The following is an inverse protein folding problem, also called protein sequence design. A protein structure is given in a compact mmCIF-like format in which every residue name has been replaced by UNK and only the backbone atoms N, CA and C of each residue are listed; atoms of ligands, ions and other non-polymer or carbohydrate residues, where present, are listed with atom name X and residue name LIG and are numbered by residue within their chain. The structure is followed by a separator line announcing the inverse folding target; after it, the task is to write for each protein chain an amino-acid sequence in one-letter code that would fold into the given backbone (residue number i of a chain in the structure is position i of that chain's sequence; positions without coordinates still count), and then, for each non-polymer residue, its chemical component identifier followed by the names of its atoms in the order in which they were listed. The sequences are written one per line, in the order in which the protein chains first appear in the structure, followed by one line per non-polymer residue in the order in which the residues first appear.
data_IF_007665027158
#
_entry.id   IF_007665027158
#
_cell.length_a   1.000
_cell.length_b   1.000
_cell.length_c   1.000
_cell.angle_alpha   90.00
_cell.angle_beta   90.00
_cell.angle_gamma   90.00
#
_symmetry.space_group_name_H-M   'P 1'
#
loop_
_entity.id
_entity.type
_entity.pdbx_description
1 polymer ?
#
# COMPACT_ATOMS: atom_id res chain seq x y z
N UNK A 1 36.79 -10.56 -3.84
CA UNK A 1 35.31 -9.88 -4.12
C UNK A 1 35.20 -8.60 -3.69
N UNK A 2 35.33 -7.47 -4.39
CA UNK A 2 35.46 -5.72 -4.11
C UNK A 2 34.53 -5.31 -3.34
N UNK A 3 35.56 -4.66 -2.70
CA UNK A 3 34.14 -3.79 -1.27
C UNK A 3 33.91 -2.57 -2.21
N UNK A 4 33.64 -2.35 -3.45
CA UNK A 4 32.78 -1.34 -4.15
C UNK A 4 31.41 -2.23 -4.58
N UNK A 5 31.75 -3.58 -4.50
CA UNK A 5 30.92 -4.21 -5.44
C UNK A 5 29.73 -4.94 -4.79
N UNK A 6 29.65 -5.03 -3.26
CA UNK A 6 29.14 -4.83 -2.06
C UNK A 6 28.09 -3.78 -1.99
N UNK A 7 28.87 -2.42 -1.61
CA UNK A 7 28.34 -1.40 -1.63
C UNK A 7 27.26 -1.36 -2.74
N UNK A 8 27.56 -1.33 -3.96
CA UNK A 8 26.58 -0.80 -4.87
C UNK A 8 25.17 -1.85 -5.19
N UNK A 9 25.50 -3.08 -4.99
CA UNK A 9 24.36 -4.27 -4.43
C UNK A 9 23.60 -3.86 -3.62
N UNK A 10 23.81 -3.08 -2.68
CA UNK A 10 23.36 -2.83 -1.28
C UNK A 10 22.49 -1.35 -1.51
N UNK A 11 22.64 -0.32 -2.23
CA UNK A 11 22.23 0.85 -2.77
C UNK A 11 20.89 0.30 -3.86
N UNK A 12 21.38 -0.76 -4.90
CA UNK A 12 20.45 -0.98 -6.01
C UNK A 12 19.47 -1.57 -4.61
N UNK A 13 19.18 -2.53 -3.84
CA UNK A 13 18.47 -3.25 -3.09
C UNK A 13 17.27 -1.92 -2.55
N UNK A 14 18.24 -1.12 -1.96
CA UNK A 14 17.25 -0.22 -1.01
C UNK A 14 16.52 0.78 -2.06
N UNK A 15 17.03 1.02 -3.56
CA UNK A 15 16.38 1.93 -4.26
C UNK A 15 15.51 0.79 -4.72
N UNK A 16 15.71 -0.29 -5.01
CA UNK A 16 14.56 -0.87 -5.56
C UNK A 16 13.38 -1.27 -4.77
N UNK A 17 13.37 -1.70 -3.18
CA UNK A 17 12.25 -1.97 -2.08
C UNK A 17 11.59 0.00 -2.23
N UNK A 18 12.65 1.26 -2.12
CA UNK A 18 11.75 2.61 -1.94
C UNK A 18 11.29 2.32 -3.17
N UNK A 19 11.76 2.07 -5.16
CA UNK A 19 10.39 2.36 -5.99
C UNK A 19 8.94 1.31 -5.21
N UNK A 20 9.23 0.12 -5.16
CA UNK A 20 8.21 -0.59 -4.47
C UNK A 20 7.08 -0.06 -3.77
N UNK A 21 7.67 0.71 -2.69
CA UNK A 21 6.53 1.35 -1.88
C UNK A 21 6.30 2.44 -2.00
N UNK A 22 6.88 3.70 -2.72
CA UNK A 22 6.41 4.42 -3.87
C UNK A 22 5.24 4.18 -4.70
N UNK A 23 5.25 3.32 -5.56
CA UNK A 23 4.47 2.66 -6.32
C UNK A 23 3.27 2.17 -5.30
N UNK A 24 3.69 1.65 -4.91
CA UNK A 24 2.33 0.67 -3.65
C UNK A 24 1.35 1.91 -2.85
N UNK A 25 2.63 2.79 -2.30
CA UNK A 25 1.31 4.05 -1.65
C UNK A 25 0.68 4.87 -2.87
N UNK A 26 1.58 4.98 -3.88
CA UNK A 26 0.98 6.02 -5.13
C UNK A 26 -0.74 5.21 -5.66
N UNK A 27 -0.19 3.74 -5.92
CA UNK A 27 -1.72 2.64 -6.24
C UNK A 27 -2.67 2.83 -5.02
N UNK A 28 -2.17 3.06 -4.15
CA UNK A 28 -3.33 2.76 -3.04
C UNK A 28 -4.28 4.55 -2.61
N UNK A 29 -3.12 5.65 -3.00
CA UNK A 29 -3.74 6.85 -3.15
C UNK A 29 -4.55 7.00 -4.05
N UNK A 30 -4.51 6.45 -5.31
CA UNK A 30 -5.01 6.56 -6.39
C UNK A 30 -6.44 5.89 -6.64
N UNK A 31 -6.23 4.14 -6.19
CA UNK A 31 -7.17 3.50 -6.19
C UNK A 31 -8.14 4.02 -4.88
N UNK A 32 -7.79 4.74 -3.71
CA UNK A 32 -8.68 5.34 -2.97
C UNK A 32 -9.66 6.27 -3.51
N UNK A 33 -8.87 7.05 -4.73
CA UNK A 33 -9.58 8.41 -4.62
C UNK A 33 -10.57 7.75 -6.01
N UNK A 34 -10.40 6.86 -7.41
CA UNK A 34 -11.26 6.33 -7.87
C UNK A 34 -12.51 5.92 -7.56
N UNK A 35 -12.51 5.13 -6.23
CA UNK A 35 -13.83 4.69 -5.51
C UNK A 35 -14.64 6.00 -4.81
N UNK A 36 -14.19 6.90 -4.74
CA UNK A 36 -15.46 8.18 -3.92
C UNK A 36 -16.44 8.30 -5.44
N UNK A 37 -16.36 8.61 -6.88
CA UNK A 37 -17.38 8.53 -7.46
C UNK A 37 -17.61 10.03 -7.53
N UNK A 38 -18.94 10.24 -7.98
CA UNK A 38 -19.54 11.57 -8.32
C UNK A 38 -19.84 11.46 -6.77
N UNK A 39 -20.10 13.15 -6.22
CA UNK A 39 -20.60 13.41 -4.70
C UNK A 39 -21.84 12.98 -4.31
N UNK A 40 -22.99 12.61 -4.85
CA UNK A 40 -24.03 12.26 -4.82
C UNK A 40 -24.30 11.06 -4.74
N UNK A 41 -23.18 9.78 -5.48
CA UNK A 41 -23.35 8.71 -5.26
C UNK A 41 -22.43 8.69 -3.62
N UNK A 42 -21.35 9.07 -3.55
CA UNK A 42 -20.89 9.05 -2.24
C UNK A 42 -21.82 8.87 -0.57
N UNK A 43 -22.71 10.33 -0.69
CA UNK A 43 -23.81 10.64 0.26
C UNK A 43 -24.79 9.23 0.54
N UNK A 44 -24.85 9.04 -0.38
CA UNK A 44 -25.40 7.88 -0.47
C UNK A 44 -25.40 6.37 0.05
N UNK A 45 -23.68 6.20 -0.16
CA UNK A 45 -23.04 5.25 0.09
C UNK A 45 -22.55 5.41 2.01
N UNK A 46 -22.99 6.75 2.18
CA UNK A 46 -22.64 7.13 3.58
C UNK A 46 -23.63 6.98 4.77
N UNK A 47 -24.67 7.20 3.82
CA UNK A 47 -26.03 6.98 4.39
C UNK A 47 -26.44 5.84 4.71
N UNK A 48 -26.69 4.62 3.43
CA UNK A 48 -27.13 3.50 3.73
C UNK A 48 -26.23 2.16 3.77
N UNK A 49 -24.90 2.44 3.38
CA UNK A 49 -23.64 1.27 2.78
C UNK A 49 -22.42 1.82 3.57
N UNK A 50 -22.65 2.53 4.62
CA UNK A 50 -20.88 2.64 5.20
C UNK A 50 -20.08 1.60 5.40
N UNK A 51 -20.75 0.66 6.38
CA UNK A 51 -20.21 -0.41 6.87
C UNK A 51 -20.03 -1.20 5.32
N UNK A 52 -20.49 -2.11 4.52
CA UNK A 52 -20.25 -2.67 3.14
C UNK A 52 -19.28 -2.20 2.66
N UNK A 53 -19.40 -1.15 2.64
CA UNK A 53 -18.60 0.08 1.89
C UNK A 53 -16.90 -0.23 2.36
N UNK A 54 -17.15 0.38 3.59
CA UNK A 54 -15.75 0.27 4.94
C UNK A 54 -15.11 -1.11 4.43
N UNK A 55 -15.96 -2.24 4.30
CA UNK A 55 -15.50 -3.20 4.64
C UNK A 55 -14.63 -3.83 3.11
N UNK A 56 -15.51 -3.94 2.25
CA UNK A 56 -14.97 -3.71 0.27
C UNK A 56 -13.91 -3.02 -0.05
N UNK A 57 -13.66 -1.74 0.58
CA UNK A 57 -12.79 -0.89 0.33
C UNK A 57 -11.46 -1.63 0.80
N UNK A 58 -11.70 -1.57 2.01
CA UNK A 58 -10.72 -1.99 3.41
C UNK A 58 -9.97 -3.14 2.62
N UNK A 59 -10.46 -4.47 2.28
CA UNK A 59 -9.90 -5.70 1.77
C UNK A 59 -9.69 -5.32 0.56
N UNK A 60 -9.88 -4.82 -0.59
CA UNK A 60 -9.33 -4.03 -1.74
C UNK A 60 -8.02 -3.44 -1.65
N UNK A 61 -7.67 -2.21 -0.90
CA UNK A 61 -6.94 -1.73 -0.51
C UNK A 61 -5.75 -2.63 0.14
N UNK A 62 -6.00 -3.27 1.17
CA UNK A 62 -5.47 -4.29 1.41
C UNK A 62 -4.53 -5.64 0.82
N UNK A 63 -5.55 -6.12 -0.35
CA UNK A 63 -5.04 -6.89 -1.84
C UNK A 63 -3.69 -6.51 -2.67
N UNK A 64 -4.11 -4.93 -2.99
CA UNK A 64 -2.94 -4.16 -3.58
C UNK A 64 -2.27 -3.82 -2.37
N UNK A 65 -2.31 -4.13 -1.27
CA UNK A 65 -0.81 -3.15 -0.49
C UNK A 65 0.18 -5.24 -0.57
N UNK A 66 -0.97 -5.88 -0.78
CA UNK A 66 -0.17 -7.16 -0.38
C UNK A 66 0.54 -8.04 -1.83
N UNK A 67 0.14 -6.86 -2.44
CA UNK A 67 0.70 -7.34 -3.78
C UNK A 67 1.92 -6.16 -3.93
N UNK A 68 2.27 -5.31 -3.47
CA UNK A 68 3.68 -4.66 -2.81
C UNK A 68 4.50 -5.64 -1.78
N UNK A 69 3.74 -5.89 -0.79
CA UNK A 69 4.69 -6.10 -0.25
C UNK A 69 5.10 -7.95 -0.54
N UNK A 70 4.29 -8.54 -1.11
CA UNK A 70 5.06 -10.09 -2.04
C UNK A 70 6.07 -9.54 -2.95
N UNK A 71 5.95 -8.49 -3.43
CA UNK A 71 7.63 -7.83 -4.59
C UNK A 71 8.45 -7.30 -3.85
N UNK A 72 8.27 -7.10 -2.92
CA UNK A 72 9.16 -6.19 -1.59
C UNK A 72 10.18 -7.71 -1.31
N UNK A 73 9.07 -8.59 -0.92
CA UNK A 73 9.74 -9.98 -0.50
C UNK A 73 11.15 -10.82 -1.61
N UNK A 74 10.10 -10.80 -2.91
CA UNK A 74 10.98 -11.58 -3.89
C UNK A 74 12.12 -10.30 -4.20
N UNK A 75 12.07 -9.20 -3.80
CA UNK A 75 13.36 -8.29 -3.98
C UNK A 75 14.57 -8.96 -3.05
N UNK A 76 14.17 -9.26 -1.55
CA UNK A 76 14.85 -9.69 -0.57
C UNK A 76 15.30 -11.20 -0.77
N UNK A 77 14.19 -12.13 -1.10
CA UNK A 77 14.68 -12.85 -1.58
C UNK A 77 15.91 -13.36 -2.96
N UNK A 78 16.01 -12.72 -3.59
CA UNK A 78 16.91 -12.31 -4.72
C UNK A 78 18.34 -11.55 -4.30
N UNK A 79 18.26 -10.40 -3.54
CA UNK A 79 19.56 -10.14 -3.16
C UNK A 79 19.74 -11.20 -1.63
N UNK A 80 18.82 -11.93 -1.67
CA UNK A 80 19.63 -12.90 0.03
C UNK A 80 19.74 -11.97 1.08
N UNK A 81 18.74 -11.12 1.53
CA UNK A 81 18.70 -10.46 2.60
C UNK A 81 17.50 -10.52 3.51
N UNK A 82 17.59 -10.30 4.82
CA UNK A 82 16.69 -10.45 5.58
C UNK A 82 15.18 -9.55 5.14
N UNK A 83 14.14 -10.05 5.73
CA UNK A 83 13.21 -9.29 5.69
C UNK A 83 12.47 -9.36 6.95
N UNK A 84 11.92 -7.83 7.07
CA UNK A 84 10.90 -7.27 8.43
C UNK A 84 9.75 -7.65 7.84
N UNK A 85 9.18 -8.53 7.47
CA UNK A 85 7.60 -8.89 6.58
C UNK A 85 7.01 -9.12 7.76
N UNK A 86 6.84 -9.05 8.97
CA UNK A 86 5.86 -9.10 10.22
C UNK A 86 5.93 -7.42 9.67
N UNK A 87 6.76 -6.72 10.23
CA UNK A 87 6.63 -5.34 10.38
C UNK A 87 6.20 -4.35 9.27
N UNK A 88 6.47 -4.73 8.06
CA UNK A 88 6.27 -4.00 6.58
C UNK A 88 4.43 -4.48 6.67
N UNK A 89 4.08 -5.67 6.81
CA UNK A 89 2.62 -6.14 6.52
C UNK A 89 1.85 -5.19 8.19
N UNK A 90 2.48 -5.19 9.29
CA UNK A 90 1.40 -4.53 10.22
C UNK A 90 1.55 -2.68 9.58
N UNK A 91 2.75 -2.29 8.97
CA UNK A 91 2.45 -0.83 8.74
C UNK A 91 1.68 -0.84 7.64
N UNK A 92 1.39 -1.51 6.53
CA UNK A 92 0.57 -2.00 5.20
C UNK A 92 -0.75 -1.78 5.95
N UNK A 93 -1.50 -2.88 7.37
CA UNK A 93 -2.87 -2.96 7.62
C UNK A 93 -3.06 -1.35 8.37
N UNK A 94 -1.95 -0.75 8.58
CA UNK A 94 -2.53 0.74 9.92
C UNK A 94 -2.25 1.37 8.37
N UNK A 95 -1.72 1.40 7.66
CA UNK A 95 -1.79 3.06 6.52
C UNK A 95 -3.45 2.59 5.83
N UNK A 96 -3.56 1.42 5.22
CA UNK A 96 -4.38 0.96 4.53
C UNK A 96 -5.74 1.29 5.20
N UNK A 97 -5.92 0.97 7.00
CA UNK A 97 -7.33 1.08 7.49
C UNK A 97 -7.35 2.85 7.92
N UNK A 98 -5.93 3.56 7.56
CA UNK A 98 -5.92 4.71 8.03
C UNK A 98 -6.60 5.71 6.87
N UNK A 99 -5.88 5.46 5.79
CA UNK A 99 -6.04 6.08 4.29
C UNK A 99 -7.97 5.57 4.05
N UNK A 100 -8.52 4.32 4.05
CA UNK A 100 -9.74 4.34 4.47
C UNK A 100 -10.53 5.03 5.21
N UNK A 101 -10.35 5.19 6.19
CA UNK A 101 -10.96 5.91 7.52
C UNK A 101 -10.93 7.49 6.64
N UNK A 102 -9.74 7.92 6.14
CA UNK A 102 -9.93 9.04 5.71
C UNK A 102 -10.63 9.64 4.77
N UNK A 103 -10.79 8.78 3.63
CA UNK A 103 -11.71 8.73 2.21
C UNK A 103 -13.22 8.60 2.93
N UNK A 104 -13.16 7.98 3.76
CA UNK A 104 -14.94 7.85 4.20
C UNK A 104 -15.34 9.16 5.22
N UNK A 105 -14.52 9.80 5.76
CA UNK A 105 -14.64 10.65 6.23
C UNK A 105 -14.80 11.98 5.83
N UNK A 106 -14.73 11.81 4.10
CA UNK A 106 -14.81 13.36 3.20
C UNK A 106 -13.69 14.55 3.35
N UNK A 107 -12.28 14.25 4.32
CA UNK A 107 -11.85 15.09 4.65
C UNK A 107 -10.76 15.34 2.93
N UNK A 108 -10.87 14.11 2.61
CA UNK A 108 -10.18 14.07 0.97
C UNK A 108 -11.32 13.60 -0.27
N UNK A 109 -11.98 14.32 -0.44
CA UNK A 109 -12.87 14.45 -1.31
C UNK A 109 -12.51 15.65 -2.58
#
# INVERSE_FOLDING_TARGET
MSSKESVNKNNIFFLLKIIIYAMGFLSLVGMSRIWIGPKENWDQVIENDFIPALLFRSIFLTMVGLLFLGLSLIVSKIYKRENHFPKELVGLLLFSFILNLIMMLGFIT
#
